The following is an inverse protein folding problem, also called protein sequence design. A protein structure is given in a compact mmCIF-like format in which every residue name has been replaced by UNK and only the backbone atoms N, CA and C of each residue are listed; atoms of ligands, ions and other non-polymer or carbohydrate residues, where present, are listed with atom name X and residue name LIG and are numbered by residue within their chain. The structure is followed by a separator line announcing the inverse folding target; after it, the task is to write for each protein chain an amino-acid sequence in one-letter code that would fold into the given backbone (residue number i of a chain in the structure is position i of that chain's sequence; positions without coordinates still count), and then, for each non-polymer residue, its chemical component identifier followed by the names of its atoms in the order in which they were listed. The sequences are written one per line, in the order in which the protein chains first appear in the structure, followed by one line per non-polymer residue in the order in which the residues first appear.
data_IF_480131666036
#
_entry.id   IF_480131666036
#
_cell.length_a   1.000
_cell.length_b   1.000
_cell.length_c   1.000
_cell.angle_alpha   90.00
_cell.angle_beta   90.00
_cell.angle_gamma   90.00
#
_symmetry.space_group_name_H-M   'P 1'
#
loop_
_entity.id
_entity.type
_entity.pdbx_description
1 polymer ?
#
# COMPACT_ATOMS: atom_id res chain seq x y z
N UNK A 1 0.24 -5.54 -8.33
CA UNK A 1 -0.33 -6.44 -7.03
C UNK A 1 -0.10 -7.78 -6.90
N UNK A 2 -1.19 -8.51 -8.45
CA UNK A 2 -1.21 -9.73 -8.21
C UNK A 2 0.37 -10.88 -7.94
N UNK A 3 1.00 -9.97 -8.68
CA UNK A 3 2.71 -10.35 -8.34
C UNK A 3 3.16 -10.69 -7.50
N UNK A 4 3.18 -9.89 -6.41
CA UNK A 4 3.12 -9.61 -4.52
C UNK A 4 2.37 -10.65 -3.76
N UNK A 5 1.22 -10.45 -4.27
CA UNK A 5 0.20 -11.74 -3.57
C UNK A 5 0.72 -13.11 -3.87
N UNK A 6 1.15 -13.62 -5.16
CA UNK A 6 1.64 -14.45 -5.48
C UNK A 6 3.01 -15.09 -5.09
N UNK A 7 3.96 -14.14 -4.82
CA UNK A 7 5.06 -14.77 -3.84
C UNK A 7 4.76 -15.49 -2.42
N UNK A 8 5.48 -16.40 -2.45
CA UNK A 8 5.55 -17.51 -1.32
C UNK A 8 6.47 -17.11 -0.70
N UNK A 9 7.39 -16.43 -0.55
CA UNK A 9 8.35 -15.87 0.48
C UNK A 9 7.50 -13.71 0.89
N UNK A 10 6.57 -13.64 0.32
CA UNK A 10 5.61 -12.72 1.14
C UNK A 10 5.67 -13.16 2.10
N UNK A 11 5.65 -12.17 3.64
CA UNK A 11 5.02 -12.44 4.86
C UNK A 11 3.66 -11.71 5.16
N UNK A 12 2.64 -12.78 5.93
CA UNK A 12 1.50 -12.82 5.83
C UNK A 12 0.51 -11.34 6.32
N UNK A 13 1.71 -10.92 7.24
CA UNK A 13 1.28 -8.85 7.46
C UNK A 13 1.47 -8.64 5.90
N UNK A 14 2.20 -8.44 5.19
CA UNK A 14 2.40 -7.95 4.00
C UNK A 14 0.79 -7.92 3.31
N UNK A 15 0.75 -9.57 2.88
CA UNK A 15 -0.09 -9.90 1.74
C UNK A 15 -1.33 -9.82 2.23
N UNK A 16 -1.79 -10.13 3.79
CA UNK A 16 -2.85 -9.80 3.95
C UNK A 16 -3.43 -8.00 3.92
N UNK A 17 -2.84 -7.11 3.61
CA UNK A 17 -3.32 -5.74 3.21
C UNK A 17 -3.27 -5.59 1.78
N UNK A 18 -1.96 -7.19 1.31
CA UNK A 18 -2.34 -6.51 -0.61
C UNK A 18 -3.95 -7.09 -0.81
N UNK A 19 -4.21 -8.13 -0.44
CA UNK A 19 -5.15 -8.93 -1.09
C UNK A 19 -6.40 -7.70 -0.17
N UNK A 20 -6.52 -7.23 0.92
CA UNK A 20 -7.79 -6.78 1.29
C UNK A 20 -7.84 -5.23 0.49
N UNK A 21 -6.61 -4.62 -0.20
CA UNK A 21 -6.81 -4.10 -0.88
C UNK A 21 -7.67 -4.15 -2.42
N UNK A 22 -6.75 -4.96 -2.67
CA UNK A 22 -7.74 -6.25 -3.73
C UNK A 22 -8.69 -6.20 -4.25
N UNK A 23 -9.29 -7.12 -3.25
CA UNK A 23 -10.49 -6.90 -3.03
C UNK A 23 -11.55 -5.77 -2.70
N UNK A 24 -11.10 -4.76 -2.06
CA UNK A 24 -11.56 -2.93 -2.07
C UNK A 24 -11.50 -2.66 -3.69
N UNK A 25 -10.87 -2.72 -4.73
CA UNK A 25 -10.74 -2.53 -5.74
C UNK A 25 -12.05 -2.95 -7.13
N UNK A 26 -11.80 -4.25 -6.31
CA UNK A 26 -12.56 -5.18 -6.92
C UNK A 26 -14.43 -5.37 -6.44
N UNK A 27 -14.33 -4.75 -5.24
CA UNK A 27 -15.81 -4.32 -4.81
C UNK A 27 -16.78 -2.91 -5.14
N UNK A 28 -15.17 -2.07 -6.24
CA UNK A 28 -15.66 -0.79 -6.68
C UNK A 28 -15.46 0.22 -6.03
N UNK A 29 -14.75 0.16 -4.83
CA UNK A 29 -14.09 1.34 -3.61
C UNK A 29 -13.63 2.03 -4.02
N UNK A 30 -13.79 3.48 -3.87
CA UNK A 30 -12.53 4.26 -4.59
C UNK A 30 -11.16 4.23 -4.38
N UNK A 31 -10.64 4.05 -5.94
CA UNK A 31 -9.04 3.76 -5.76
C UNK A 31 -8.42 4.36 -4.98
N UNK A 32 -8.62 5.57 -4.67
CA UNK A 32 -7.33 6.49 -3.98
C UNK A 32 -8.04 6.31 -2.53
N UNK A 33 -9.12 6.26 -2.03
CA UNK A 33 -9.15 5.76 -0.52
C UNK A 33 -7.81 4.26 -0.57
N UNK A 34 -8.16 3.24 -1.26
CA UNK A 34 -7.65 2.32 -0.93
C UNK A 34 -6.56 2.17 -1.26
N UNK A 35 -6.13 2.65 -2.46
CA UNK A 35 -4.84 2.91 -2.31
C UNK A 35 -3.78 4.11 -1.08
N UNK A 36 -4.57 4.68 -0.76
CA UNK A 36 -4.32 5.95 0.64
C UNK A 36 -4.05 4.56 1.96
N UNK A 37 -5.35 4.13 1.84
CA UNK A 37 -4.70 3.23 2.81
C UNK A 37 -4.29 2.10 3.03
N UNK A 38 -3.71 1.13 1.76
CA UNK A 38 -2.77 0.00 1.48
C UNK A 38 -1.52 0.98 1.97
N UNK A 39 -0.77 1.67 1.22
CA UNK A 39 0.48 3.16 1.62
C UNK A 39 0.68 3.03 3.01
N UNK A 40 -0.63 3.42 4.01
CA UNK A 40 -0.32 3.43 5.21
C UNK A 40 0.36 2.42 6.20
N UNK A 41 -0.41 1.36 5.52
CA UNK A 41 -0.07 -0.20 6.24
C UNK A 41 1.29 -0.53 5.46
N UNK A 42 1.30 -0.61 4.80
CA UNK A 42 2.94 -0.27 3.82
C UNK A 42 4.21 0.13 4.47
N UNK A 43 3.52 1.93 5.06
CA UNK A 43 4.81 2.31 5.43
C UNK A 43 5.11 1.85 6.92
N UNK A 44 3.82 1.87 7.56
CA UNK A 44 4.08 1.14 8.88
C UNK A 44 5.01 -0.03 9.07
N UNK A 45 4.61 -0.93 7.99
CA UNK A 45 6.07 -2.36 7.92
C UNK A 45 6.86 -2.09 6.99
N UNK A 46 7.10 -1.16 6.45
CA UNK A 46 8.59 -0.69 5.68
C UNK A 46 9.53 -0.09 7.25
N UNK A 47 8.79 0.60 7.50
CA UNK A 47 9.68 1.40 9.09
C UNK A 47 9.73 0.54 10.35
N UNK A 48 9.44 -0.90 10.07
CA UNK A 48 9.73 -1.99 10.23
C UNK A 48 10.76 -2.99 9.74
N UNK A 49 11.20 -2.24 8.61
CA UNK A 49 12.18 -3.25 7.91
C UNK A 49 11.76 -4.64 7.81
N UNK A 50 9.87 -4.96 7.74
CA UNK A 50 9.57 -6.08 7.46
C UNK A 50 9.19 -5.84 5.72
N UNK A 51 9.48 -5.16 5.11
CA UNK A 51 9.35 -4.99 3.79
C UNK A 51 10.34 -5.38 2.75
N UNK A 52 10.37 -5.82 1.90
CA UNK A 52 11.24 -6.16 0.52
C UNK A 52 11.74 -5.07 -0.21
N UNK A 53 12.70 -5.04 -0.54
CA UNK A 53 13.21 -3.86 -1.86
C UNK A 53 12.22 -3.74 -2.62
N UNK A 54 11.63 -4.67 -3.46
CA UNK A 54 10.63 -4.57 -4.08
C UNK A 54 8.99 -4.04 -3.72
N UNK A 55 8.87 -4.08 -2.28
CA UNK A 55 7.54 -3.68 -2.01
C UNK A 55 7.92 -2.41 -1.93
N UNK A 56 9.19 -1.61 -0.88
CA UNK A 56 9.30 -0.49 -1.31
C UNK A 56 9.15 -0.09 -2.31
N UNK A 57 9.72 -0.47 -3.49
CA UNK A 57 9.68 0.23 -4.39
C UNK A 57 8.02 0.30 -5.41
N UNK A 58 7.10 -0.70 -4.57
CA UNK A 58 5.81 -0.82 -5.04
C UNK A 58 5.04 0.68 -3.81
N UNK A 59 5.57 0.31 -2.82
CA UNK A 59 5.06 1.61 -1.87
C UNK A 59 5.57 3.22 -2.82
N UNK A 60 6.60 3.35 -3.26
CA UNK A 60 6.97 4.70 -3.50
C UNK A 60 6.19 5.12 -4.95
N UNK A 61 5.99 3.95 -5.75
CA UNK A 61 5.23 4.36 -6.88
C UNK A 61 3.71 4.23 -6.72
N UNK A 62 2.82 3.45 -5.51
CA UNK A 62 1.90 3.75 -5.42
C UNK A 62 1.85 5.04 -4.49
N UNK A 63 2.21 5.56 -3.74
CA UNK A 63 2.40 7.30 -3.14
C UNK A 63 2.67 8.02 -4.27
N UNK A 64 3.01 7.74 -5.57
CA UNK A 64 3.55 8.29 -6.40
C UNK A 64 2.50 8.98 -7.30
N UNK A 65 1.76 7.62 -7.47
CA UNK A 65 0.18 8.11 -8.15
C UNK A 65 -0.97 8.23 -7.32
N UNK A 66 -1.03 8.31 -5.74
CA UNK A 66 -1.81 8.39 -5.41
C UNK A 66 -1.53 9.45 -4.08
N UNK A 67 -1.08 10.97 -4.98
CA UNK A 67 -0.23 11.84 -3.86
C UNK A 67 -1.67 12.04 -2.68
N UNK A 68 -0.98 12.14 -1.37
CA UNK A 68 -2.04 11.94 -0.49
C UNK A 68 -1.62 11.21 0.94
N UNK A 69 -0.95 10.74 0.74
CA UNK A 69 0.09 9.93 1.78
C UNK A 69 1.27 10.83 1.74
N UNK A 70 0.94 11.32 2.73
CA UNK A 70 2.38 12.08 2.99
C UNK A 70 2.89 13.55 3.23
N UNK A 71 1.82 14.46 3.37
CA UNK A 71 1.31 15.17 3.80
C UNK A 71 0.34 15.90 5.12
N UNK A 72 1.20 15.16 6.15
CA UNK A 72 0.48 16.52 7.15
C UNK A 72 2.00 17.72 6.66
N UNK A 73 0.60 18.74 6.95
CA UNK A 73 1.34 20.40 6.80
C UNK A 73 1.55 20.42 5.24
N UNK A 74 0.34 20.95 4.75
CA UNK A 74 0.04 22.09 4.17
C UNK A 74 -1.94 22.39 4.12
N UNK A 75 -2.52 23.01 4.92
CA UNK A 75 -3.66 23.68 5.00
C UNK A 75 -5.10 23.08 4.49
N UNK A 76 -6.03 23.33 5.92
CA UNK A 76 -7.18 23.05 5.86
C UNK A 76 -8.40 24.37 4.57
N UNK A 77 -8.99 24.07 4.53
CA UNK A 77 -10.39 25.06 3.72
C UNK A 77 -9.46 25.50 2.39
#
# INVERSE_FOLDING_TARGET
MDTFIAAPALADNVRTPLLKAKQALTDGKYDQQVATQLASQLSRLGTKQELSAEMLDFLVELERQYPGFGRRDTISF
#
